data_IF_205736127184
#
_entry.id   IF_205736127184
#
_cell.length_a   1.000
_cell.length_b   1.000
_cell.length_c   1.000
_cell.angle_alpha   90.00
_cell.angle_beta   90.00
_cell.angle_gamma   90.00
#
_symmetry.space_group_name_H-M   'P 1'
#
loop_
_entity.id
_entity.type
_entity.pdbx_description
1 polymer ?
#
# COMPACT_ATOMS: atom_id res chain seq x y z
N UNK A 1 -21.58 -12.15 7.25
CA UNK A 1 -20.68 -10.76 6.73
C UNK A 1 -19.12 -11.02 6.48
N UNK A 2 -18.59 -10.30 6.35
CA UNK A 2 -17.18 -9.98 5.67
C UNK A 2 -16.03 -10.19 6.80
N UNK A 3 -16.56 -9.92 8.29
CA UNK A 3 -16.11 -10.40 9.42
C UNK A 3 -15.33 -12.23 9.52
N UNK A 4 -16.63 -12.35 8.96
CA UNK A 4 -16.50 -14.05 9.03
C UNK A 4 -15.96 -14.98 8.34
N UNK A 5 -16.04 -14.33 7.14
CA UNK A 5 -15.51 -14.28 5.53
C UNK A 5 -13.82 -14.68 5.81
N UNK A 6 -13.46 -13.39 6.31
CA UNK A 6 -11.73 -12.82 6.49
C UNK A 6 -11.62 -13.93 7.67
N UNK A 7 -12.42 -14.25 8.82
CA UNK A 7 -11.65 -15.47 9.52
C UNK A 7 -11.73 -16.41 8.75
N UNK A 8 -12.51 -17.12 8.69
CA UNK A 8 -12.17 -18.40 7.36
C UNK A 8 -11.22 -18.39 6.92
N UNK A 9 -10.95 -17.51 6.13
CA UNK A 9 -9.81 -17.44 5.09
C UNK A 9 -8.34 -17.00 6.16
N UNK A 10 -8.53 -16.13 6.91
CA UNK A 10 -7.07 -16.54 7.48
C UNK A 10 -6.73 -17.25 8.25
N UNK A 11 -8.05 -17.82 9.33
CA UNK A 11 -8.12 -19.39 9.91
C UNK A 11 -7.06 -20.65 8.33
N UNK A 12 -7.89 -20.62 7.45
CA UNK A 12 -7.45 -21.53 6.85
C UNK A 12 -6.38 -21.84 6.01
N UNK A 13 -5.61 -20.59 5.97
CA UNK A 13 -4.41 -20.14 5.60
C UNK A 13 -3.22 -20.73 6.23
N UNK A 14 -3.57 -19.90 7.47
CA UNK A 14 -2.83 -20.43 8.97
C UNK A 14 -2.52 -21.97 8.60
N UNK A 15 -3.37 -22.29 8.86
CA UNK A 15 -3.35 -24.39 8.71
C UNK A 15 -2.63 -24.58 7.66
N UNK A 16 -3.10 -23.87 6.51
CA UNK A 16 -1.91 -24.31 5.05
C UNK A 16 -0.36 -23.94 5.73
N UNK A 17 -0.19 -22.69 5.91
CA UNK A 17 0.87 -22.18 6.13
C UNK A 17 1.98 -23.42 7.26
N UNK A 18 1.11 -23.47 8.58
CA UNK A 18 1.74 -23.89 9.13
C UNK A 18 1.94 -25.56 8.48
N UNK A 19 1.17 -26.30 8.05
CA UNK A 19 1.56 -27.73 7.48
C UNK A 19 2.25 -27.84 6.68
N UNK A 20 2.40 -26.93 5.80
CA UNK A 20 3.58 -26.89 4.69
C UNK A 20 5.50 -26.51 5.23
N UNK A 21 5.29 -25.32 6.42
CA UNK A 21 6.33 -25.35 6.92
C UNK A 21 6.75 -25.67 8.42
N UNK A 22 5.99 -27.04 8.65
CA UNK A 22 5.46 -27.48 9.78
C UNK A 22 5.95 -27.19 11.31
N UNK A 23 5.05 -25.84 11.21
CA UNK A 23 5.21 -25.07 12.26
C UNK A 23 3.74 -25.37 13.49
N UNK A 24 3.56 -24.83 14.30
CA UNK A 24 2.42 -24.26 14.96
C UNK A 24 2.32 -22.98 15.48
N UNK A 25 0.43 -22.90 16.04
CA UNK A 25 0.56 -21.52 16.71
C UNK A 25 0.01 -20.27 15.54
N UNK A 26 -0.25 -18.87 15.82
CA UNK A 26 -0.83 -17.98 15.60
C UNK A 26 0.04 -17.68 14.35
N UNK A 27 -0.19 -17.47 13.31
CA UNK A 27 0.48 -16.32 12.32
C UNK A 27 0.16 -15.29 12.01
N UNK A 28 -0.84 -14.85 12.57
CA UNK A 28 -1.32 -13.30 12.04
C UNK A 28 -1.40 -13.01 13.83
N UNK A 29 -0.95 -11.60 13.74
CA UNK A 29 -1.00 -11.00 15.14
C UNK A 29 -2.88 -10.03 15.53
N UNK A 30 -3.41 -10.77 16.06
CA UNK A 30 -4.92 -10.05 16.71
C UNK A 30 -6.00 -10.33 15.52
N UNK A 31 -6.68 -9.55 15.73
CA UNK A 31 -8.30 -9.90 15.04
C UNK A 31 -7.88 -8.79 14.27
N UNK A 32 -8.43 -9.25 12.76
CA UNK A 32 -8.37 -8.38 11.63
C UNK A 32 -9.44 -6.66 11.59
N UNK A 33 -8.21 -5.74 11.52
CA UNK A 33 -8.45 -4.38 11.77
C UNK A 33 -9.46 -4.23 10.02
N UNK A 34 -10.29 -3.59 10.31
CA UNK A 34 -11.23 -2.82 9.26
C UNK A 34 -11.33 -0.95 9.39
N UNK A 35 -11.39 -0.61 8.57
CA UNK A 35 -11.71 0.83 8.48
C UNK A 35 -12.48 1.07 7.29
N UNK A 36 -14.17 1.86 7.67
CA UNK A 36 -14.99 2.54 6.61
C UNK A 36 -14.03 3.71 5.75
N UNK A 37 -14.23 3.56 4.10
CA UNK A 37 -13.69 4.73 3.64
C UNK A 37 -14.82 5.24 3.09
N UNK A 38 -15.31 6.16 3.70
CA UNK A 38 -16.91 6.80 3.10
C UNK A 38 -16.41 8.03 1.91
N UNK A 39 -15.16 8.37 1.58
CA UNK A 39 -15.06 9.62 0.83
C UNK A 39 -14.34 9.07 -0.10
N UNK A 40 -14.60 9.65 -1.34
CA UNK A 40 -14.05 9.02 -2.87
C UNK A 40 -12.65 9.43 -3.05
N UNK A 41 -12.20 10.90 -2.61
CA UNK A 41 -10.80 11.50 -2.75
C UNK A 41 -10.07 10.31 -1.33
N UNK A 42 -10.63 10.11 -0.47
CA UNK A 42 -9.76 9.37 0.31
C UNK A 42 -9.32 7.71 -0.10
N UNK A 43 -10.49 7.56 -0.80
CA UNK A 43 -10.10 5.60 -2.00
C UNK A 43 -9.34 6.15 -2.66
N UNK A 44 -9.53 7.28 -3.36
CA UNK A 44 -8.03 7.34 -4.54
C UNK A 44 -6.65 7.35 -3.66
N UNK A 45 -6.83 8.49 -2.72
CA UNK A 45 -5.74 8.58 -2.00
C UNK A 45 -4.90 7.24 -1.51
N UNK A 46 -5.80 5.76 -0.83
CA UNK A 46 -5.50 4.53 -0.31
C UNK A 46 -5.04 4.35 -1.43
N UNK A 47 -5.37 4.21 -2.84
CA UNK A 47 -4.83 3.38 -3.77
C UNK A 47 -3.67 3.79 -4.34
N UNK A 48 -2.96 4.98 -4.63
CA UNK A 48 -2.07 5.65 -4.70
C UNK A 48 -0.95 5.10 -3.45
N UNK A 49 -1.38 5.39 -2.14
CA UNK A 49 -0.85 4.89 -1.17
C UNK A 49 -0.12 3.58 -1.20
N UNK A 50 -0.89 2.42 -1.05
CA UNK A 50 -0.99 1.09 -1.47
C UNK A 50 0.36 0.21 -2.73
N UNK A 51 0.01 1.33 -3.87
CA UNK A 51 1.07 0.87 -5.06
C UNK A 51 2.47 1.74 -4.63
N UNK A 52 2.57 2.50 -4.19
CA UNK A 52 3.51 3.43 -3.29
C UNK A 52 4.71 3.20 -2.61
N UNK A 53 3.61 2.02 -1.53
CA UNK A 53 4.17 1.71 -0.22
C UNK A 53 5.27 0.78 -0.46
N UNK A 54 5.97 0.07 -1.57
CA UNK A 54 6.75 -0.68 -1.89
C UNK A 54 8.35 0.62 -2.27
N UNK A 55 8.18 1.48 -2.27
CA UNK A 55 9.24 3.11 -2.51
C UNK A 55 10.14 2.95 -1.21
N UNK A 56 8.74 2.65 0.24
CA UNK A 56 9.96 2.65 1.54
C UNK A 56 10.72 1.64 1.38
N UNK A 57 10.88 0.51 0.74
CA UNK A 57 12.13 -0.06 0.75
C UNK A 57 13.37 0.17 0.47
N UNK A 58 13.23 1.14 -0.75
CA UNK A 58 14.28 1.70 -1.65
C UNK A 58 14.31 2.71 -1.33
N UNK A 59 13.69 3.65 -0.61
CA UNK A 59 13.53 5.19 0.11
C UNK A 59 12.74 5.33 1.54
N UNK A 60 13.62 4.67 2.60
CA UNK A 60 12.60 4.74 3.36
C UNK A 60 12.23 5.94 4.24
N UNK A 61 12.93 7.02 4.23
CA UNK A 61 11.82 8.41 4.16
C UNK A 61 11.25 9.24 2.95
N UNK A 62 11.00 8.39 2.01
CA UNK A 62 10.42 9.17 0.69
C UNK A 62 9.34 9.49 0.86
N UNK A 63 8.65 9.22 2.16
CA UNK A 63 7.14 10.48 2.77
C UNK A 63 7.54 11.47 2.83
N UNK A 64 8.68 11.76 3.60
CA UNK A 64 9.21 13.45 3.97
C UNK A 64 9.89 13.82 3.16
N UNK A 65 11.11 13.40 2.58
CA UNK A 65 12.10 13.94 2.03
C UNK A 65 11.91 13.84 0.54
N UNK A 66 10.86 13.37 -0.08
CA UNK A 66 10.11 12.94 -1.72
C UNK A 66 11.34 11.46 -1.93
N UNK A 67 10.75 11.51 -3.44
CA UNK A 67 12.23 10.52 -4.14
C UNK A 67 12.81 11.53 -4.80
N UNK A 68 14.36 11.28 -4.69
CA UNK A 68 15.33 11.86 -5.41
C UNK A 68 15.29 11.65 -6.83
N UNK A 69 15.02 10.31 -7.08
CA UNK A 69 14.68 10.66 -8.88
C UNK A 69 13.38 9.39 -8.89
N UNK A 70 12.91 9.64 -9.92
CA UNK A 70 11.37 9.34 -10.58
C UNK A 70 11.50 8.66 -11.12
N UNK A 71 12.59 8.46 -12.26
CA UNK A 71 12.83 7.34 -13.12
C UNK A 71 13.11 5.90 -12.23
N UNK A 72 14.50 6.33 -11.27
CA UNK A 72 14.95 5.27 -10.41
C UNK A 72 13.89 4.66 -9.62
N UNK A 73 12.76 5.32 -8.98
CA UNK A 73 11.67 4.59 -7.97
C UNK A 73 10.50 3.73 -9.16
N UNK A 74 10.28 4.64 -10.31
CA UNK A 74 9.28 3.58 -11.51
C UNK A 74 10.03 2.79 -12.18
N UNK A 75 11.23 2.68 -12.14
CA UNK A 75 12.01 1.27 -12.26
C UNK A 75 11.47 -0.05 -11.40
N UNK A 76 11.94 0.76 -10.30
CA UNK A 76 12.10 -0.07 -9.09
C UNK A 76 10.88 -0.56 -8.81
N UNK A 77 9.29 0.09 -8.87
CA UNK A 77 8.31 -0.15 -8.69
C UNK A 77 7.82 -1.34 -9.77
N UNK A 78 8.13 -1.06 -10.91
CA UNK A 78 7.85 -1.76 -12.34
C UNK A 78 8.26 -3.09 -12.01
N UNK A 79 9.85 -3.14 -11.83
CA UNK A 79 10.42 -4.55 -11.07
C UNK A 79 9.80 -5.12 -10.21
N UNK A 80 9.01 -4.62 -9.50
CA UNK A 80 8.55 -5.03 -8.21
C UNK A 80 7.94 -6.20 -8.10
N UNK A 81 8.10 -7.68 -7.57
CA UNK A 81 7.19 -8.60 -8.17
C UNK A 81 5.68 -8.55 -8.07
N UNK A 82 5.13 -7.81 -6.99
CA UNK A 82 3.90 -7.63 -6.23
C UNK A 82 3.63 -6.37 -6.44
N UNK A 83 4.16 -5.82 -7.52
CA UNK A 83 3.33 -4.53 -8.39
C UNK A 83 2.37 -4.64 -8.94
N UNK A 84 1.28 -4.69 -8.70
CA UNK A 84 -0.49 -4.95 -9.30
C UNK A 84 -0.05 -3.86 -10.68
N UNK A 85 0.19 -4.26 -11.77
CA UNK A 85 -0.03 -3.85 -13.09
C UNK A 85 -1.38 -3.38 -13.19
N UNK A 86 -2.16 -2.72 -12.96
CA UNK A 86 -3.52 -1.79 -12.48
C UNK A 86 -3.81 -1.65 -13.88
N UNK A 87 -4.06 -1.94 -14.95
CA UNK A 87 -5.11 -1.38 -15.96
C UNK A 87 -6.34 -0.91 -15.68
N UNK A 88 -6.02 0.38 -15.01
CA UNK A 88 -7.14 0.93 -14.40
C UNK A 88 -8.09 1.37 -15.74
N UNK A 89 -9.26 0.64 -15.95
CA UNK A 89 -10.59 0.79 -17.39
C UNK A 89 -10.01 1.91 -18.31
N UNK A 90 -9.45 1.56 -18.87
CA UNK A 90 -8.81 2.01 -20.26
C UNK A 90 -7.35 2.98 -20.35
N UNK A 91 -7.63 3.34 -19.25
CA UNK A 91 -6.63 4.45 -18.79
C UNK A 91 -5.08 3.72 -18.45
N UNK A 92 -4.19 3.92 -19.52
CA UNK A 92 -2.49 3.38 -18.97
C UNK A 92 -2.26 4.38 -18.24
N UNK A 93 -1.96 3.78 -16.74
CA UNK A 93 -1.14 4.23 -15.99
C UNK A 93 -0.36 5.44 -16.06
N UNK A 94 -0.37 6.43 -16.41
CA UNK A 94 0.15 7.67 -16.68
C UNK A 94 1.61 7.72 -15.44
N UNK A 95 2.61 7.20 -15.48
CA UNK A 95 3.54 7.61 -14.48
C UNK A 95 4.15 8.85 -14.12
N UNK A 96 3.63 9.54 -15.29
CA UNK A 96 3.97 11.20 -14.37
C UNK A 96 3.12 11.79 -14.05
N UNK A 97 1.31 11.37 -14.31
CA UNK A 97 0.11 11.69 -13.40
C UNK A 97 0.53 11.39 -11.92
N UNK A 98 1.03 10.04 -12.14
CA UNK A 98 1.11 9.65 -10.95
C UNK A 98 2.67 10.10 -9.74
N UNK A 99 3.14 10.35 -10.61
CA UNK A 99 5.01 11.08 -9.18
C UNK A 99 3.79 12.28 -9.20
N UNK A 100 3.37 13.13 -10.20
CA UNK A 100 2.69 14.82 -10.48
C UNK A 100 2.21 14.15 -8.88
N UNK A 101 0.98 13.58 -8.84
CA UNK A 101 -0.19 13.30 -7.90
C UNK A 101 0.41 13.12 -6.30
N UNK A 102 1.71 11.90 -6.40
CA UNK A 102 2.33 11.58 -4.99
C UNK A 102 3.14 12.91 -4.66
N UNK A 103 3.79 13.68 -5.36
CA UNK A 103 4.23 14.84 -5.13
C UNK A 103 3.17 15.74 -4.42
N UNK A 104 1.99 16.13 -5.44
CA UNK A 104 1.17 17.31 -4.52
C UNK A 104 0.68 16.54 -3.21
N UNK A 105 0.93 15.50 -2.48
CA UNK A 105 0.16 14.71 -1.93
C UNK A 105 1.09 15.10 -0.18
N UNK A 106 1.89 15.08 -1.00
CA UNK A 106 3.48 14.66 -0.19
C UNK A 106 4.43 16.00 0.12
N UNK A 107 4.09 17.26 -0.93
CA UNK A 107 4.61 18.29 -0.83
C UNK A 107 4.19 19.16 0.42
N UNK A 108 2.81 19.10 0.69
CA UNK A 108 2.07 20.20 1.61
C UNK A 108 2.60 19.86 3.16
N UNK A 109 3.19 18.49 3.51
CA UNK A 109 3.17 18.04 4.78
C UNK A 109 4.96 18.80 5.36
N UNK A 110 5.47 18.73 4.41
CA UNK A 110 7.09 19.42 4.55
C UNK A 110 6.71 21.00 5.57
N UNK A 111 5.39 21.97 5.77
CA UNK A 111 5.46 22.93 6.76
C UNK A 111 4.51 22.68 7.46
N UNK A 112 5.12 22.17 8.68
CA UNK A 112 4.53 22.32 10.19
C UNK A 112 3.31 21.64 10.83
N UNK A 113 3.62 20.73 11.59
CA UNK A 113 2.14 20.40 12.43
C UNK A 113 2.02 19.02 12.32
N UNK A 114 2.34 18.03 13.54
CA UNK A 114 1.83 17.07 13.58
C UNK A 114 0.83 16.10 12.89
N UNK A 115 1.42 15.45 11.74
CA UNK A 115 0.13 14.52 11.03
C UNK A 115 -0.74 14.28 12.27
N UNK A 116 -2.24 14.88 11.99
CA UNK A 116 -3.55 14.65 12.60
C UNK A 116 -3.70 13.49 11.72
N UNK A 117 -3.45 12.36 12.66
CA UNK A 117 -3.88 10.86 12.41
C UNK A 117 -4.89 10.83 11.56
N UNK A 118 -4.71 10.38 10.53
CA UNK A 118 -6.05 10.23 9.77
C UNK A 118 -6.72 8.62 10.45
#
# INVERSE_FOLDING_TARGET
>A
GIAKFLQKVMTGYTMYFNLRHARSGALFQGKTKSKHVDKEKYLNYLHYYIDLNPLELLYPDWKEKGVPSIDKARAYLEAYPWHQKRKYSGETFNSEKFAKYALSIYKPARSNKKAEAF
#
